data_IF_401506774474
#
_entry.id   IF_401506774474
#
_cell.length_a   1.000
_cell.length_b   1.000
_cell.length_c   1.000
_cell.angle_alpha   90.00
_cell.angle_beta   90.00
_cell.angle_gamma   90.00
#
_symmetry.space_group_name_H-M   'P 1'
#
loop_
_entity.id
_entity.type
_entity.pdbx_description
1 polymer ?
#
# COMPACT_ATOMS: atom_id res chain seq x y z
N UNK A 1 -15.21 0.36 -24.97
CA UNK A 1 -14.49 -0.12 -23.66
C UNK A 1 -15.76 -1.40 -22.75
N UNK A 2 -15.44 -2.30 -22.35
CA UNK A 2 -15.89 -3.09 -21.46
C UNK A 2 -15.68 -3.35 -20.07
N UNK A 3 -16.75 -2.88 -19.38
CA UNK A 3 -16.28 -2.66 -17.71
C UNK A 3 -16.67 -4.41 -17.06
N UNK A 4 -16.05 -4.88 -16.21
CA UNK A 4 -16.79 -5.95 -15.18
C UNK A 4 -17.56 -5.47 -13.65
N UNK A 5 -18.62 -5.68 -13.86
CA UNK A 5 -19.22 -4.90 -13.07
C UNK A 5 -19.20 -5.60 -11.54
N UNK A 6 -18.48 -6.81 -11.37
CA UNK A 6 -17.84 -8.13 -10.39
C UNK A 6 -16.75 -7.14 -9.59
N UNK A 7 -16.11 -6.46 -10.17
CA UNK A 7 -14.22 -6.41 -10.02
C UNK A 7 -14.58 -4.42 -9.78
N UNK A 8 -15.78 -3.75 -10.25
CA UNK A 8 -16.13 -1.98 -10.23
C UNK A 8 -16.44 -1.84 -8.53
N UNK A 9 -15.88 -0.92 -8.33
CA UNK A 9 -16.49 -0.41 -6.71
C UNK A 9 -17.05 1.16 -7.57
N UNK A 10 -17.74 1.68 -7.26
CA UNK A 10 -19.14 2.71 -7.69
C UNK A 10 -19.42 3.59 -6.48
N UNK A 11 -19.54 4.97 -6.41
CA UNK A 11 -20.09 5.61 -5.49
C UNK A 11 -19.51 5.29 -4.21
N UNK A 12 -18.26 4.98 -3.55
CA UNK A 12 -17.54 4.55 -2.42
C UNK A 12 -17.11 6.08 -1.98
N UNK A 13 -16.89 6.31 -0.81
CA UNK A 13 -15.83 7.84 -0.52
C UNK A 13 -14.57 7.64 -0.31
N UNK A 14 -13.88 6.34 0.58
CA UNK A 14 -12.62 5.85 -0.31
C UNK A 14 -12.65 4.41 -0.24
N UNK A 15 -11.64 4.22 -0.58
CA UNK A 15 -11.36 2.90 -1.14
C UNK A 15 -10.00 2.43 -1.21
N UNK A 16 -9.51 1.00 -1.50
CA UNK A 16 -7.71 0.61 -1.94
C UNK A 16 -8.30 0.50 -2.97
N UNK A 17 -7.41 1.03 -4.29
CA UNK A 17 -6.95 1.44 -5.96
C UNK A 17 -5.48 1.17 -5.54
N UNK A 18 -5.27 -0.31 -7.08
CA UNK A 18 -3.92 -0.58 -6.84
C UNK A 18 -2.69 -0.38 -5.46
N UNK A 19 -3.41 -0.85 -4.97
CA UNK A 19 -3.12 -0.92 -3.28
C UNK A 19 -2.53 0.22 -2.68
N UNK A 20 -3.47 0.98 -2.72
CA UNK A 20 -2.80 3.07 -2.43
C UNK A 20 -4.69 2.88 -1.46
N UNK A 21 -4.47 3.35 -0.59
CA UNK A 21 -6.18 4.32 -0.31
C UNK A 21 -5.97 5.35 -0.80
N UNK A 22 -6.93 5.53 -1.08
CA UNK A 22 -7.75 6.67 -2.54
C UNK A 22 -9.09 7.54 -1.84
N UNK A 23 -9.15 8.43 -1.83
CA UNK A 23 -10.41 8.76 -1.53
C UNK A 23 -10.52 10.64 -1.98
N UNK A 24 -11.72 11.08 -1.81
CA UNK A 24 -11.61 12.07 -2.08
C UNK A 24 -10.59 13.51 -2.10
N UNK A 25 -9.94 12.91 -1.33
CA UNK A 25 -8.88 14.04 -0.54
C UNK A 25 -7.75 13.87 -1.87
N UNK A 26 -7.69 12.74 -2.72
CA UNK A 26 -6.32 12.14 -3.14
C UNK A 26 -6.31 10.85 -2.55
N UNK A 27 -4.95 10.24 -2.79
CA UNK A 27 -4.13 9.38 -1.88
C UNK A 27 -3.52 9.38 -0.81
N UNK A 28 -4.02 8.42 -0.10
CA UNK A 28 -4.03 8.83 1.38
C UNK A 28 -2.37 7.62 1.66
N UNK A 29 -1.58 8.08 2.70
CA UNK A 29 -0.83 6.79 3.61
C UNK A 29 -1.51 6.05 4.61
N UNK A 30 -1.05 4.59 3.88
CA UNK A 30 -2.10 3.72 4.89
C UNK A 30 -1.60 3.92 6.30
N UNK A 31 -1.90 3.38 7.61
CA UNK A 31 -1.57 2.70 8.37
C UNK A 31 -0.29 1.88 8.33
N UNK A 32 -0.55 0.99 7.50
CA UNK A 32 0.93 0.41 7.34
C UNK A 32 2.14 1.31 7.06
N UNK A 33 2.00 1.70 5.59
CA UNK A 33 3.28 2.38 5.10
C UNK A 33 3.36 3.57 6.81
N UNK A 34 2.52 4.10 7.57
CA UNK A 34 2.96 4.71 8.53
C UNK A 34 3.51 3.87 9.44
N UNK A 35 3.25 2.77 9.84
CA UNK A 35 3.75 1.98 10.54
C UNK A 35 5.13 1.46 10.40
N UNK A 36 5.65 1.60 8.94
CA UNK A 36 6.56 1.01 8.45
C UNK A 36 7.62 1.88 8.41
N UNK A 37 7.24 3.33 8.53
CA UNK A 37 8.19 4.47 8.72
C UNK A 37 8.67 4.73 9.86
N UNK A 38 7.70 4.04 11.11
CA UNK A 38 7.87 4.21 12.70
C UNK A 38 9.06 3.53 12.92
N UNK A 39 8.57 2.06 12.55
CA UNK A 39 9.22 1.12 12.76
C UNK A 39 10.69 0.94 12.28
N UNK A 40 11.24 1.99 10.78
CA UNK A 40 12.50 1.79 10.13
C UNK A 40 13.63 2.43 11.28
N UNK A 41 14.91 1.79 11.29
CA UNK A 41 15.52 2.05 12.02
C UNK A 41 16.48 3.51 11.04
N UNK A 42 16.94 4.87 11.92
CA UNK A 42 17.73 5.86 10.90
C UNK A 42 18.83 5.19 10.04
N UNK A 43 18.89 5.75 9.03
CA UNK A 43 19.83 5.05 7.80
C UNK A 43 21.09 5.57 8.00
N UNK A 44 21.79 4.79 9.12
CA UNK A 44 22.95 5.10 9.80
C UNK A 44 23.92 4.09 9.50
N UNK A 45 23.88 2.59 8.83
CA UNK A 45 24.19 1.78 8.24
C UNK A 45 24.49 1.43 6.73
N UNK A 46 25.48 1.63 6.03
CA UNK A 46 25.52 1.04 4.54
C UNK A 46 24.36 0.09 4.22
N UNK A 47 23.55 0.88 3.45
CA UNK A 47 22.26 0.42 2.68
C UNK A 47 22.76 -1.57 2.33
N UNK A 48 22.29 -2.16 3.28
CA UNK A 48 21.82 -3.77 2.25
C UNK A 48 20.52 -2.99 2.28
N UNK A 49 19.91 -2.97 1.13
CA UNK A 49 18.49 -3.67 0.88
C UNK A 49 18.22 -5.04 0.99
N UNK A 50 18.66 -5.93 2.01
CA UNK A 50 18.04 -6.92 2.36
C UNK A 50 16.98 -7.52 2.01
N UNK A 51 16.30 -7.63 0.50
CA UNK A 51 14.82 -8.16 0.11
C UNK A 51 14.35 -9.34 1.24
N UNK A 52 13.96 -8.92 1.75
CA UNK A 52 12.79 -9.74 2.78
C UNK A 52 11.48 -9.81 2.14
N UNK A 53 11.28 -9.69 0.94
CA UNK A 53 10.37 -10.51 0.40
C UNK A 53 10.96 -12.22 0.12
N UNK A 54 10.61 -13.07 0.79
CA UNK A 54 10.51 -14.50 0.27
C UNK A 54 10.25 -14.71 1.76
N UNK A 55 9.29 -15.32 2.52
CA UNK A 55 8.20 -15.88 3.06
C UNK A 55 6.93 -15.40 3.46
N UNK A 56 6.13 -15.81 2.28
CA UNK A 56 4.58 -16.52 2.25
C UNK A 56 4.26 -16.93 1.03
N UNK A 57 4.36 -18.28 1.11
CA UNK A 57 4.22 -19.45 0.12
C UNK A 57 4.38 -20.46 0.53
N UNK A 58 3.92 -21.07 1.81
CA UNK A 58 3.18 -22.56 1.91
C UNK A 58 1.69 -22.38 1.75
#
# INVERSE_FOLDING_TARGET
MKLNPSKCAFGVSAGKFLGFMVSQRGIEVSPDQVKAVMETPPPGAKRNYSASQASSSR
#
